data_IF_191632589508
#
_entry.id   IF_191632589508
#
_cell.length_a   1.000
_cell.length_b   1.000
_cell.length_c   1.000
_cell.angle_alpha   90.00
_cell.angle_beta   90.00
_cell.angle_gamma   90.00
#
_symmetry.space_group_name_H-M   'P 1'
#
loop_
_entity.id
_entity.type
_entity.pdbx_description
1 polymer ?
#
# COMPACT_ATOMS: atom_id res chain seq x y z
N UNK A 1 8.54 -5.69 24.27
CA UNK A 1 7.52 -4.95 25.01
C UNK A 1 5.86 -5.37 25.19
N UNK A 2 5.80 -6.37 24.46
CA UNK A 2 3.95 -6.80 23.94
C UNK A 2 3.86 -8.27 25.59
N UNK A 3 5.22 -8.05 25.90
CA UNK A 3 4.65 -9.41 27.22
C UNK A 3 3.93 -9.15 28.46
N UNK A 4 3.91 -7.85 29.07
CA UNK A 4 3.75 -7.45 30.59
C UNK A 4 2.52 -7.08 30.81
N UNK A 5 1.57 -6.69 29.15
CA UNK A 5 0.34 -5.81 29.49
C UNK A 5 -1.02 -6.85 30.05
N UNK A 6 -1.44 -7.24 30.58
CA UNK A 6 -2.76 -8.35 31.17
C UNK A 6 -4.13 -8.27 30.73
N UNK A 7 -4.36 -7.25 30.25
CA UNK A 7 -5.93 -6.83 30.00
C UNK A 7 -5.40 -5.66 28.43
N UNK A 8 -5.57 -6.24 27.27
CA UNK A 8 -5.94 -5.43 25.79
C UNK A 8 -7.72 -5.98 25.65
N UNK A 9 -7.83 -4.92 24.92
CA UNK A 9 -9.43 -4.85 24.95
C UNK A 9 -9.45 -5.62 23.50
N UNK A 10 -8.01 -5.45 23.01
CA UNK A 10 -7.94 -6.24 21.00
C UNK A 10 -7.00 -7.87 22.27
N UNK A 11 -7.38 -8.90 21.24
CA UNK A 11 -6.61 -9.89 21.27
C UNK A 11 -4.77 -9.67 20.77
N UNK A 12 -4.15 -10.01 21.41
CA UNK A 12 -2.56 -10.23 21.46
C UNK A 12 -2.04 -10.72 19.69
N UNK A 13 -2.97 -11.24 19.57
CA UNK A 13 -2.99 -12.65 17.98
C UNK A 13 -3.41 -11.39 17.14
N UNK A 14 -4.15 -10.67 17.28
CA UNK A 14 -4.67 -9.33 16.63
C UNK A 14 -3.83 -8.45 16.55
N UNK A 15 -3.38 -7.60 17.59
CA UNK A 15 -2.60 -6.69 17.59
C UNK A 15 -0.86 -7.55 16.34
N UNK A 16 -0.93 -8.33 16.71
CA UNK A 16 0.23 -8.97 15.79
C UNK A 16 -0.19 -9.17 14.76
N UNK A 17 -1.37 -9.37 13.64
CA UNK A 17 -1.60 -9.39 12.51
C UNK A 17 -2.21 -8.26 12.02
N UNK A 18 -2.45 -7.10 12.50
CA UNK A 18 -2.40 -5.65 12.28
C UNK A 18 -0.74 -5.10 11.94
N UNK A 19 0.15 -5.12 13.15
CA UNK A 19 1.23 -4.75 12.86
C UNK A 19 1.90 -5.58 12.00
N UNK A 20 2.24 -7.05 11.44
CA UNK A 20 2.14 -7.54 10.15
C UNK A 20 1.82 -6.84 8.59
N UNK A 21 0.59 -6.55 9.01
CA UNK A 21 -0.22 -6.06 7.91
C UNK A 21 0.52 -4.76 7.77
N UNK A 22 0.56 -3.69 8.50
CA UNK A 22 1.51 -2.71 8.66
C UNK A 22 2.86 -2.76 8.17
N UNK A 23 3.66 -3.44 8.57
CA UNK A 23 5.13 -3.80 8.00
C UNK A 23 5.13 -4.20 7.12
N UNK A 24 4.34 -4.89 6.35
CA UNK A 24 4.57 -5.55 4.84
C UNK A 24 4.15 -4.14 3.63
N UNK A 25 3.21 -3.37 4.22
CA UNK A 25 3.10 -2.16 3.47
C UNK A 25 4.36 -1.05 3.56
N UNK A 26 5.41 -0.90 4.74
CA UNK A 26 6.74 -0.49 5.33
C UNK A 26 7.51 -1.31 3.85
N UNK A 27 7.76 -2.14 4.12
CA UNK A 27 8.31 -3.53 3.52
C UNK A 27 8.35 -2.86 1.74
N UNK A 28 7.07 -3.00 1.18
CA UNK A 28 6.84 -2.35 0.33
C UNK A 28 7.75 -1.05 -0.13
N UNK A 29 6.93 0.10 0.30
CA UNK A 29 7.48 1.19 -0.15
C UNK A 29 9.18 1.42 0.51
N UNK A 30 9.66 0.97 1.51
CA UNK A 30 11.59 0.70 1.64
C UNK A 30 11.87 -0.14 0.13
N UNK A 31 11.43 -1.15 -0.14
CA UNK A 31 11.60 -2.32 -1.26
C UNK A 31 11.56 -1.40 -2.44
N UNK A 32 10.76 -0.55 -2.77
CA UNK A 32 10.25 0.68 -3.93
C UNK A 32 11.27 1.65 -4.08
N UNK A 33 11.72 2.36 -2.78
CA UNK A 33 12.51 3.69 -2.63
C UNK A 33 14.15 2.85 -3.06
N UNK A 34 14.15 1.56 -2.00
CA UNK A 34 15.82 1.15 -2.48
C UNK A 34 16.02 0.86 -3.80
N UNK A 35 14.92 0.47 -4.39
CA UNK A 35 15.59 0.09 -6.29
C UNK A 35 15.26 1.41 -7.10
N UNK A 36 14.61 2.34 -6.82
CA UNK A 36 14.74 3.87 -7.21
C UNK A 36 16.00 4.03 -7.32
N UNK A 37 16.73 3.88 -6.30
CA UNK A 37 18.52 3.98 -6.05
C UNK A 37 19.22 3.24 -6.87
N UNK A 38 18.61 2.08 -6.45
CA UNK A 38 19.74 0.91 -6.78
C UNK A 38 19.64 1.05 -8.59
N UNK A 39 18.37 1.49 -9.04
CA UNK A 39 18.66 1.53 -10.67
C UNK A 39 19.26 2.61 -11.34
N UNK A 40 19.82 3.51 -10.50
CA UNK A 40 20.16 4.96 -10.87
C UNK A 40 18.86 5.75 -11.16
N UNK A 41 17.91 6.18 -11.05
CA UNK A 41 16.51 6.50 -11.68
C UNK A 41 17.05 7.84 -11.65
N UNK A 42 17.70 8.57 -12.90
CA UNK A 42 17.52 9.80 -12.94
C UNK A 42 16.59 11.06 -13.42
N UNK A 43 15.43 10.56 -13.97
CA UNK A 43 14.27 10.73 -14.19
C UNK A 43 12.90 10.25 -13.77
N UNK A 44 12.33 10.58 -13.11
CA UNK A 44 10.73 10.12 -12.47
C UNK A 44 9.87 10.64 -13.26
N UNK A 45 9.37 9.20 -14.16
CA UNK A 45 7.97 9.26 -14.99
C UNK A 45 6.79 10.22 -14.38
N UNK A 46 5.81 10.64 -14.83
CA UNK A 46 4.57 11.32 -14.13
C UNK A 46 3.75 10.11 -13.61
N UNK A 47 4.01 9.10 -14.42
CA UNK A 47 2.95 8.01 -14.32
C UNK A 47 3.21 7.12 -12.63
N UNK A 48 4.81 7.43 -12.62
CA UNK A 48 5.71 6.59 -11.61
C UNK A 48 5.16 7.60 -10.41
N UNK A 49 4.98 9.04 -10.38
CA UNK A 49 4.87 10.03 -9.76
C UNK A 49 3.10 9.88 -8.82
N UNK A 50 2.65 9.61 -10.45
CA UNK A 50 1.53 9.37 -9.71
C UNK A 50 0.75 8.18 -8.56
N UNK A 51 1.48 7.17 -9.05
CA UNK A 51 1.35 5.59 -8.25
C UNK A 51 1.99 5.97 -7.18
N UNK A 52 3.22 7.05 -6.74
CA UNK A 52 3.52 7.23 -5.13
C UNK A 52 2.51 8.31 -4.16
N UNK A 53 1.86 8.94 -5.54
CA UNK A 53 0.64 10.02 -4.87
C UNK A 53 -0.84 9.39 -4.50
N UNK A 54 -0.69 8.12 -5.39
CA UNK A 54 -1.95 6.90 -4.57
C UNK A 54 -1.43 6.28 -3.31
N UNK A 55 0.07 5.81 -3.03
CA UNK A 55 0.35 5.20 -1.94
C UNK A 55 0.35 6.20 -1.06
N UNK A 56 1.04 7.42 -0.82
CA UNK A 56 0.56 8.26 0.07
C UNK A 56 -0.90 8.51 0.65
N UNK A 57 -1.28 9.00 -0.30
CA UNK A 57 -3.18 8.99 0.14
C UNK A 57 -3.34 7.56 0.70
N UNK A 58 -3.36 6.18 0.07
CA UNK A 58 -3.75 4.96 1.46
C UNK A 58 -3.13 4.68 2.51
N UNK A 59 -1.83 5.44 2.77
CA UNK A 59 -1.25 5.30 3.98
C UNK A 59 -1.88 6.62 4.66
N UNK A 60 -2.15 7.64 4.15
CA UNK A 60 -2.69 8.42 5.68
C UNK A 60 -4.51 8.13 5.45
N UNK A 61 -5.20 7.30 4.49
CA UNK A 61 -6.15 6.49 5.27
C UNK A 61 -6.25 5.54 6.12
N UNK A 62 -5.02 4.72 5.65
CA UNK A 62 -4.69 3.96 6.88
C UNK A 62 -4.42 4.64 8.21
N UNK A 63 -3.90 5.62 8.40
CA UNK A 63 -4.06 6.07 9.61
C UNK A 63 -5.02 6.42 10.35
N UNK A 64 -6.06 7.37 9.49
CA UNK A 64 -6.89 7.57 10.16
C UNK A 64 -7.99 6.65 10.53
N UNK A 65 -8.37 5.20 9.76
CA UNK A 65 -8.81 4.05 9.95
C UNK A 65 -8.45 3.23 10.91
N UNK A 66 -7.39 3.56 11.45
CA UNK A 66 -6.30 2.91 13.09
C UNK A 66 -7.25 4.30 13.83
N UNK A 67 -6.81 5.33 13.73
CA UNK A 67 -7.42 6.32 14.98
C UNK A 67 -8.85 5.97 14.71
N UNK A 68 -10.00 5.47 14.21
CA UNK A 68 -11.04 5.49 14.10
C UNK A 68 -11.49 3.50 14.65
N UNK A 69 -10.39 3.06 15.20
CA UNK A 69 -10.74 1.80 15.83
C UNK A 69 -11.54 1.68 16.93
N UNK A 70 -11.59 2.58 17.72
CA UNK A 70 -12.78 2.62 18.73
C UNK A 70 -13.81 3.06 19.05
N UNK A 71 -14.12 4.07 17.89
CA UNK A 71 -15.42 4.26 17.28
C UNK A 71 -16.48 3.50 16.34
N UNK A 72 -16.17 2.78 15.65
CA UNK A 72 -15.91 2.21 14.37
C UNK A 72 -16.45 2.81 13.26
N UNK A 73 -17.22 4.15 13.62
CA UNK A 73 -17.21 5.18 12.51
C UNK A 73 -16.28 5.48 11.69
N UNK A 74 -16.60 5.58 10.36
CA UNK A 74 -15.74 5.84 9.03
C UNK A 74 -14.56 5.05 8.62
N UNK A 75 -14.62 3.81 9.03
CA UNK A 75 -14.01 2.54 8.22
C UNK A 75 -13.77 2.65 7.44
N UNK A 76 -15.14 2.35 6.75
CA UNK A 76 -15.92 2.11 5.91
C UNK A 76 -15.52 3.12 4.43
N UNK A 77 -15.16 4.39 4.75
CA UNK A 77 -15.24 5.18 4.31
C UNK A 77 -13.95 5.31 3.67
N UNK A 78 -13.10 5.38 4.68
CA UNK A 78 -11.90 5.00 4.08
C UNK A 78 -11.15 3.71 3.01
N UNK A 79 -11.85 2.62 3.77
CA UNK A 79 -11.30 1.35 3.03
C UNK A 79 -12.17 1.89 1.11
N UNK A 80 -13.41 2.73 1.33
CA UNK A 80 -13.52 2.80 0.10
C UNK A 80 -12.53 3.79 -0.81
N UNK A 81 -12.07 4.55 0.14
CA UNK A 81 -11.12 5.46 -0.41
C UNK A 81 -10.02 4.57 -1.14
N UNK A 82 -9.13 3.63 -0.16
CA UNK A 82 -8.16 2.98 -0.42
C UNK A 82 -8.02 2.15 -1.53
N UNK A 83 -9.70 1.36 -1.74
CA UNK A 83 -10.08 0.44 -2.57
C UNK A 83 -10.00 1.07 -4.51
N UNK A 84 -10.49 2.57 -4.38
CA UNK A 84 -10.27 3.46 -5.11
C UNK A 84 -8.94 3.34 -5.67
N UNK A 85 -8.04 3.80 -4.50
CA UNK A 85 -6.73 4.16 -4.61
C UNK A 85 -5.98 3.23 -5.58
N UNK A 86 -6.11 1.44 -5.02
CA UNK A 86 -5.55 0.52 -5.76
C UNK A 86 -6.21 0.59 -6.78
N UNK A 87 -7.81 0.68 -7.44
CA UNK A 87 -7.95 0.55 -8.85
C UNK A 87 -7.35 1.42 -9.91
N UNK A 88 -7.41 2.58 -9.42
CA UNK A 88 -6.25 3.80 -10.03
C UNK A 88 -5.58 2.87 -10.04
N UNK A 89 -4.20 2.53 -9.33
CA UNK A 89 -3.26 2.66 -9.73
C UNK A 89 -3.04 1.16 -10.42
N UNK A 90 -3.77 0.03 -10.65
CA UNK A 90 -3.41 -1.15 -11.33
C UNK A 90 -4.04 -0.57 -12.81
N UNK A 91 -4.64 0.63 -13.21
CA UNK A 91 -4.56 1.31 -14.19
C UNK A 91 -4.00 1.99 -14.89
N UNK A 92 -3.26 2.66 -13.85
CA UNK A 92 -2.03 3.82 -14.09
C UNK A 92 -0.88 2.89 -14.49
N UNK A 93 -0.43 1.28 -13.58
CA UNK A 93 0.38 0.79 -13.82
C UNK A 93 0.35 0.23 -15.21
N UNK A 94 -0.87 -0.59 -15.59
CA UNK A 94 -0.85 -1.18 -17.02
C UNK A 94 -1.18 -0.05 -18.01
N UNK A 95 -1.63 0.92 -17.92
CA UNK A 95 -1.51 1.63 -18.81
C UNK A 95 0.50 2.02 -19.29
N UNK A 96 1.15 2.59 -18.38
CA UNK A 96 2.26 3.04 -19.03
C UNK A 96 2.73 1.55 -18.65
N UNK A 97 3.28 0.50 -18.29
CA UNK A 97 3.57 -0.69 -19.02
C UNK A 97 3.48 -0.74 -20.30
N UNK A 98 2.28 -1.05 -20.43
CA UNK A 98 1.75 -0.62 -22.16
C UNK A 98 2.17 -0.29 -23.12
N UNK A 99 2.67 1.09 -22.69
CA UNK A 99 3.20 2.60 -23.48
C UNK A 99 4.95 1.90 -23.45
N UNK A 100 5.46 1.30 -22.50
CA UNK A 100 6.79 1.05 -22.46
C UNK A 100 6.96 -0.09 -23.77
N UNK A 101 5.66 -1.09 -23.87
CA UNK A 101 6.15 -1.48 -25.06
C UNK A 101 5.64 -1.28 -26.17
N UNK A 102 4.40 -0.76 -26.12
CA UNK A 102 4.07 0.18 -27.33
C UNK A 102 5.41 1.23 -28.40
N UNK A 103 5.79 2.05 -27.48
CA UNK A 103 7.47 2.86 -28.09
C UNK A 103 8.21 2.17 -28.61
N UNK A 104 8.66 0.89 -27.87
CA UNK A 104 9.91 -0.08 -27.94
C UNK A 104 11.01 0.33 -27.61
N UNK A 105 10.56 1.16 -25.84
CA UNK A 105 12.06 1.09 -25.77
C UNK A 105 13.09 0.14 -25.28
N UNK A 106 14.06 0.37 -25.04
CA UNK A 106 15.22 -0.86 -25.08
C UNK A 106 14.90 -1.38 -23.82
N UNK A 107 15.54 -2.89 -24.02
CA UNK A 107 15.34 -3.71 -23.01
C UNK A 107 15.29 -3.56 -21.28
N UNK A 108 16.01 -3.08 -21.32
CA UNK A 108 16.78 -2.58 -19.69
C UNK A 108 16.13 -1.31 -19.36
N UNK A 109 15.28 -0.46 -20.01
CA UNK A 109 14.25 0.48 -19.34
C UNK A 109 13.30 0.08 -19.31
N UNK A 110 12.71 -0.71 -20.57
CA UNK A 110 11.35 -1.44 -19.99
C UNK A 110 11.69 -2.33 -18.78
N UNK A 111 12.50 -3.44 -18.66
CA UNK A 111 13.11 -4.20 -17.30
C UNK A 111 12.70 -3.17 -16.14
N UNK A 112 13.57 -2.24 -16.12
CA UNK A 112 13.56 -1.29 -14.79
C UNK A 112 12.14 -0.73 -14.56
N UNK A 113 11.73 -0.32 -15.74
CA UNK A 113 10.28 0.94 -15.44
C UNK A 113 9.05 -0.25 -14.67
N UNK A 114 9.16 -1.45 -16.13
CA UNK A 114 7.95 -2.65 -15.38
C UNK A 114 8.02 -3.05 -13.83
N UNK A 115 9.25 -3.00 -13.80
CA UNK A 115 9.09 -3.60 -12.17
C UNK A 115 8.92 -2.92 -11.20
N UNK A 116 9.29 -1.15 -11.31
CA UNK A 116 9.27 -0.54 -10.36
C UNK A 116 7.39 0.45 -10.58
N UNK A 117 6.92 -0.08 -11.61
CA UNK A 117 5.41 0.54 -11.42
C UNK A 117 4.45 -1.34 -11.17
N UNK A 118 5.17 -2.18 -11.08
CA UNK A 118 4.59 -3.11 -10.04
C UNK A 118 4.30 -3.23 -8.94
N UNK A 119 5.52 -2.82 -8.44
CA UNK A 119 5.89 -2.74 -7.12
C UNK A 119 5.02 -1.91 -6.60
N UNK A 120 4.82 -0.54 -7.02
CA UNK A 120 3.96 0.35 -6.71
C UNK A 120 2.64 -0.01 -6.60
N UNK A 121 1.80 -1.21 -7.62
CA UNK A 121 0.90 -1.45 -7.72
C UNK A 121 0.79 -2.29 -6.15
N UNK A 122 1.55 -3.21 -6.26
CA UNK A 122 1.97 -4.54 -5.08
C UNK A 122 1.81 -3.39 -3.55
N UNK A 123 2.23 -2.45 -3.78
CA UNK A 123 2.20 -2.23 -2.27
C UNK A 123 0.88 -1.39 -2.05
N UNK A 124 -0.18 -0.51 -3.08
CA UNK A 124 -1.47 -0.43 -2.59
C UNK A 124 -2.00 -1.96 -2.42
N UNK A 125 -1.94 -2.72 -3.01
CA UNK A 125 -3.05 -4.07 -2.95
C UNK A 125 -2.40 -4.62 -0.90
N UNK A 126 -1.58 -3.97 -0.96
CA UNK A 126 -0.84 -4.08 0.67
C UNK A 126 -1.83 -3.15 1.51
N UNK A 127 -2.08 -1.91 0.97
CA UNK A 127 -2.81 -1.47 2.06
C UNK A 127 -3.93 -1.60 1.97
N UNK A 128 -4.35 -2.15 1.21
CA UNK A 128 -5.90 -2.86 1.13
C UNK A 128 -6.24 -4.16 1.90
N UNK A 129 -5.19 -5.12 2.03
CA UNK A 129 -5.00 -5.99 2.87
C UNK A 129 -4.82 -5.13 4.37
N UNK A 130 -4.69 -4.32 4.91
CA UNK A 130 -4.26 -3.43 6.13
C UNK A 130 -6.05 -3.36 6.26
N UNK A 131 -7.10 -2.50 5.68
CA UNK A 131 -8.06 -2.60 5.77
C UNK A 131 -9.31 -3.77 5.47
N UNK A 132 -8.59 -4.95 5.07
CA UNK A 132 -9.14 -6.43 4.90
C UNK A 132 -9.09 -7.15 6.98
N UNK A 133 -7.71 -6.35 7.24
CA UNK A 133 -7.35 -7.12 8.50
C UNK A 133 -8.36 -6.38 9.95
N UNK A 134 -8.67 -4.47 9.09
CA UNK A 134 -9.22 -3.58 10.12
C UNK A 134 -10.56 -4.30 10.05
N UNK A 135 -11.08 -4.48 9.09
CA UNK A 135 -12.42 -4.92 9.19
C UNK A 135 -12.95 -5.79 10.05
N UNK A 136 -11.84 -7.20 10.06
CA UNK A 136 -11.93 -8.36 10.79
C UNK A 136 -12.06 -7.85 12.01
N UNK A 137 -11.11 -6.94 12.12
CA UNK A 137 -11.37 -6.44 13.65
C UNK A 137 -12.34 -6.20 14.15
N UNK A 138 -13.13 -5.25 13.82
CA UNK A 138 -14.21 -4.05 13.87
C UNK A 138 -15.19 -5.12 13.97
N UNK A 139 -15.64 -6.30 13.04
CA UNK A 139 -16.60 -7.48 13.17
C UNK A 139 -16.16 -8.38 14.55
N UNK A 140 -15.23 -8.65 14.97
CA UNK A 140 -14.77 -9.55 15.86
C UNK A 140 -15.01 -8.68 17.28
N UNK A 141 -15.15 -7.64 16.89
CA UNK A 141 -15.28 -6.66 18.54
C UNK A 141 -16.25 -5.63 18.51
N UNK A 142 -17.33 -5.72 17.20
CA UNK A 142 -18.65 -4.91 17.54
C UNK A 142 -19.74 -5.92 18.44
#
# INVERSE_FOLDING_TARGET
HLASTFITPIDREDIHHMANSLDSVIDFIHGSAHRVVSYRVERIPDAYHELVGLVVSSTQAIEKGLACLQSGDEIAAFRKQVKKDEKKSDTVSRQAIGDLFAERVDVYELLKWKELYERLESTLDRCEDVFDTLDALVVKYA
#
